data_IF_822334647473
#
_entry.id   IF_822334647473
#
_cell.length_a   1.000
_cell.length_b   1.000
_cell.length_c   1.000
_cell.angle_alpha   90.00
_cell.angle_beta   90.00
_cell.angle_gamma   90.00
#
_symmetry.space_group_name_H-M   'P 1'
#
loop_
_entity.id
_entity.type
_entity.pdbx_description
1 polymer ?
#
# COMPACT_ATOMS: atom_id res chain seq x y z
N UNK A 1 -2.86 16.78 -12.45
CA UNK A 1 -3.90 15.58 -12.82
C UNK A 1 -4.84 15.52 -12.36
N UNK A 2 -6.21 15.91 -13.31
CA UNK A 2 -7.81 15.71 -12.59
C UNK A 2 -7.84 14.31 -11.96
N UNK A 3 -7.47 13.85 -11.08
CA UNK A 3 -8.04 12.64 -10.41
C UNK A 3 -9.77 11.72 -10.19
N UNK A 4 -10.75 12.96 -10.16
CA UNK A 4 -11.99 12.81 -9.63
C UNK A 4 -12.89 11.92 -10.80
N UNK A 5 -12.03 12.10 -11.82
CA UNK A 5 -12.56 10.97 -13.23
C UNK A 5 -12.45 9.48 -12.75
N UNK A 6 -11.00 9.02 -11.61
CA UNK A 6 -11.15 7.92 -11.83
C UNK A 6 -11.47 7.31 -10.20
N UNK A 7 -11.70 8.69 -9.42
CA UNK A 7 -12.09 7.98 -8.22
C UNK A 7 -13.61 8.42 -8.01
N UNK A 8 -14.24 7.72 -7.18
CA UNK A 8 -15.49 7.76 -6.95
C UNK A 8 -16.09 9.37 -5.82
N UNK A 9 -16.53 10.38 -5.95
CA UNK A 9 -16.55 11.70 -5.46
C UNK A 9 -16.63 11.30 -3.64
N UNK A 10 -17.10 10.37 -3.06
CA UNK A 10 -17.57 9.98 -1.57
C UNK A 10 -16.18 9.54 -1.27
N UNK A 11 -14.69 9.64 -1.94
CA UNK A 11 -14.20 9.00 -1.37
C UNK A 11 -13.05 10.18 -1.03
N UNK A 12 -13.19 10.97 -1.85
CA UNK A 12 -12.12 12.20 -1.80
C UNK A 12 -12.25 12.61 -0.83
N UNK A 13 -13.09 12.66 0.20
CA UNK A 13 -13.11 13.97 1.54
C UNK A 13 -12.46 12.55 2.74
N UNK A 14 -12.50 11.08 2.15
CA UNK A 14 -11.96 9.87 3.28
C UNK A 14 -10.54 9.53 3.26
N UNK A 15 -9.75 10.01 2.09
CA UNK A 15 -8.84 9.35 1.62
C UNK A 15 -8.05 10.32 0.51
N UNK A 16 -6.98 10.36 0.97
CA UNK A 16 -6.29 11.36 -0.37
C UNK A 16 -5.33 9.91 -1.48
N UNK A 17 -4.77 10.40 -2.44
CA UNK A 17 -4.63 9.32 -4.09
C UNK A 17 -3.44 10.50 -4.07
N UNK A 18 -2.37 9.87 -4.48
CA UNK A 18 -1.21 10.32 -5.03
C UNK A 18 -1.11 8.97 -6.08
N UNK A 19 -1.12 9.22 -7.41
CA UNK A 19 -1.05 8.57 -8.72
C UNK A 19 0.72 8.94 -8.95
N UNK A 20 1.34 7.70 -8.99
CA UNK A 20 2.83 7.63 -9.75
C UNK A 20 2.59 6.54 -10.78
N UNK A 21 3.14 6.91 -11.84
CA UNK A 21 3.45 6.11 -12.93
C UNK A 21 2.22 5.45 -13.67
N UNK A 22 1.22 6.58 -13.56
CA UNK A 22 0.12 6.29 -14.15
C UNK A 22 -0.73 5.13 -13.52
N UNK A 23 -0.76 4.87 -12.58
CA UNK A 23 -1.44 3.51 -11.66
C UNK A 23 -2.96 3.74 -11.84
N UNK A 24 -3.15 4.87 -11.56
CA UNK A 24 -5.01 5.35 -11.52
C UNK A 24 -5.48 4.98 -13.01
N UNK A 25 -4.69 5.41 -14.17
CA UNK A 25 -5.55 5.28 -15.47
C UNK A 25 -5.17 3.66 -15.65
N UNK A 26 -3.77 2.88 -15.00
CA UNK A 26 -4.02 1.55 -14.98
C UNK A 26 -5.06 0.94 -14.36
N UNK A 27 -5.56 0.77 -13.35
CA UNK A 27 -6.65 0.57 -12.29
C UNK A 27 -7.49 0.95 -12.85
N UNK A 28 -7.72 1.80 -13.82
CA UNK A 28 -9.47 2.52 -14.08
C UNK A 28 -9.66 1.65 -15.38
N UNK A 29 -8.20 1.39 -16.51
CA UNK A 29 -8.37 1.04 -17.97
C UNK A 29 -8.49 -0.21 -18.01
N UNK A 30 -7.31 -1.25 -17.38
CA UNK A 30 -6.99 -2.48 -17.54
C UNK A 30 -6.81 -3.37 -16.66
N UNK A 31 -8.07 -2.52 -14.89
CA UNK A 31 -8.35 -3.21 -13.81
C UNK A 31 -9.50 -2.84 -13.29
N UNK A 32 -10.77 -2.29 -14.20
CA UNK A 32 -11.54 -2.50 -13.62
C UNK A 32 -12.49 -2.76 -12.55
N UNK A 33 -12.64 -3.42 -12.65
CA UNK A 33 -13.12 -4.83 -11.39
C UNK A 33 -13.01 -4.96 -10.39
N UNK A 34 -10.96 -4.91 -10.14
CA UNK A 34 -10.39 -4.94 -9.38
C UNK A 34 -10.21 -3.24 -8.44
N UNK A 35 -10.35 -2.46 -9.33
CA UNK A 35 -10.06 -0.74 -8.99
C UNK A 35 -11.45 -0.74 -7.99
N UNK A 36 -12.72 -1.10 -8.83
CA UNK A 36 -14.15 -0.98 -8.15
C UNK A 36 -14.14 -1.42 -6.89
N UNK A 37 -13.98 -2.93 -6.40
CA UNK A 37 -13.54 -4.00 -5.57
C UNK A 37 -12.55 -2.88 -4.22
N UNK A 38 -11.63 -2.49 -4.70
CA UNK A 38 -11.05 -1.47 -3.89
C UNK A 38 -11.72 0.23 -3.92
N UNK A 39 -12.36 0.51 -4.04
CA UNK A 39 -13.26 1.57 -3.63
C UNK A 39 -14.34 1.16 -2.91
N UNK A 40 -14.79 0.06 -3.71
CA UNK A 40 -16.02 -0.58 -2.41
C UNK A 40 -15.20 -0.92 -0.92
N UNK A 41 -14.56 -1.76 -1.16
CA UNK A 41 -13.37 -1.30 0.18
C UNK A 41 -13.18 -0.40 1.03
N UNK A 42 -12.82 0.58 0.18
CA UNK A 42 -12.31 2.11 1.29
C UNK A 42 -13.57 2.56 1.24
N UNK A 43 -14.75 2.95 0.53
CA UNK A 43 -16.08 2.97 1.21
C UNK A 43 -16.76 2.35 2.44
N UNK A 44 -16.63 1.30 2.77
CA UNK A 44 -16.77 0.02 3.75
C UNK A 44 -15.51 0.56 5.07
N UNK A 45 -14.60 1.29 4.79
CA UNK A 45 -13.98 0.86 5.76
C UNK A 45 -13.79 2.13 6.86
N UNK A 46 -13.99 1.63 8.11
CA UNK A 46 -14.72 2.63 9.66
C UNK A 46 -14.19 1.60 10.51
N UNK A 47 -12.93 3.34 11.17
CA UNK A 47 -12.55 3.26 12.06
C UNK A 47 -12.65 3.54 13.18
N UNK A 48 -12.64 2.84 14.24
CA UNK A 48 -13.28 3.48 15.82
C UNK A 48 -12.26 3.94 16.63
N UNK A 49 -12.35 4.53 18.09
CA UNK A 49 -11.65 4.94 18.49
C UNK A 49 -10.65 3.72 19.29
N UNK A 50 -11.50 2.85 19.64
CA UNK A 50 -10.92 1.47 20.44
C UNK A 50 -10.12 0.55 19.24
N UNK A 51 -10.29 0.92 17.81
CA UNK A 51 -9.41 0.20 16.92
C UNK A 51 -8.18 0.93 16.89
N UNK A 52 -7.90 2.18 17.11
CA UNK A 52 -7.21 2.69 17.16
C UNK A 52 -6.00 2.70 17.85
N UNK A 53 -6.80 2.52 19.36
CA UNK A 53 -6.55 2.53 20.86
C UNK A 53 -5.86 0.99 20.82
N UNK A 54 -5.89 0.00 20.44
CA UNK A 54 -5.43 -1.29 20.36
C UNK A 54 -4.09 -1.54 20.01
N UNK A 55 -3.39 -2.29 20.74
CA UNK A 55 -2.21 -2.51 20.22
C UNK A 55 -1.90 -2.80 19.14
N UNK A 56 -0.46 -2.34 18.61
CA UNK A 56 -0.03 -2.57 17.12
C UNK A 56 0.39 -4.02 17.19
N UNK A 57 0.74 -4.54 16.02
CA UNK A 57 1.27 -5.61 15.18
C UNK A 57 -0.04 -6.52 14.82
N UNK A 58 -0.10 -7.89 14.93
CA UNK A 58 -1.12 -8.94 15.00
C UNK A 58 -2.07 -8.64 15.76
N UNK A 59 -2.17 -7.73 17.00
CA UNK A 59 -3.51 -7.39 17.84
C UNK A 59 -4.26 -6.76 17.25
N UNK A 60 -3.64 -5.63 16.04
CA UNK A 60 -4.46 -4.80 15.69
C UNK A 60 -5.67 -5.08 14.71
N UNK A 61 -6.97 -4.26 15.02
CA UNK A 61 -8.27 -5.11 13.81
C UNK A 61 -8.47 -4.50 12.71
N UNK A 62 -6.95 -3.51 12.33
CA UNK A 62 -7.11 -2.54 11.34
C UNK A 62 -7.37 -3.66 9.96
N UNK A 63 -5.80 -4.21 9.86
CA UNK A 63 -5.60 -5.25 8.44
C UNK A 63 -7.12 -6.01 8.50
N UNK A 64 -7.45 -6.94 9.72
CA UNK A 64 -8.64 -7.65 9.23
C UNK A 64 -9.95 -6.70 9.12
N UNK A 65 -10.16 -6.08 9.09
CA UNK A 65 -11.52 -4.97 8.11
C UNK A 65 -11.08 -5.05 7.06
N UNK A 66 -9.84 -4.98 6.06
CA UNK A 66 -9.96 -5.21 4.88
C UNK A 66 -9.84 -6.57 4.59
N UNK A 67 -9.52 -7.64 5.46
CA UNK A 67 -9.45 -9.17 5.17
C UNK A 67 -11.05 -9.15 4.75
N UNK A 68 -11.69 -8.75 5.81
CA UNK A 68 -13.10 -8.84 5.51
C UNK A 68 -14.10 -8.77 4.56
N UNK A 69 -13.87 -7.86 3.80
CA UNK A 69 -13.71 -6.93 2.63
C UNK A 69 -13.93 -7.87 1.63
N UNK A 70 -11.82 -8.28 1.32
CA UNK A 70 -11.20 -8.23 0.11
C UNK A 70 -11.60 -10.15 -0.17
N UNK A 71 -11.16 -10.50 0.75
CA UNK A 71 -11.02 -11.99 0.57
C UNK A 71 -13.03 -12.66 -0.09
N UNK A 72 -13.79 -12.25 0.64
CA UNK A 72 -14.89 -12.16 -0.74
C UNK A 72 -14.76 -11.80 -2.09
N UNK A 73 -14.30 -10.88 -2.12
CA UNK A 73 -14.24 -10.96 -3.74
C UNK A 73 -12.86 -11.48 -4.15
N UNK A 74 -12.11 -12.39 -4.10
CA UNK A 74 -11.24 -13.38 -4.37
C UNK A 74 -9.62 -12.68 -3.80
N UNK A 75 -9.38 -11.63 -3.76
CA UNK A 75 -8.18 -11.72 -3.39
C UNK A 75 -7.31 -11.96 -2.08
N UNK A 76 -6.45 -12.51 -2.16
CA UNK A 76 -5.51 -13.19 -1.43
C UNK A 76 -4.07 -12.89 -1.12
N UNK A 77 -3.95 -13.06 0.35
CA UNK A 77 -2.13 -12.78 1.04
C UNK A 77 -1.57 -14.18 0.06
N UNK A 78 -0.23 -13.38 -1.04
CA UNK A 78 0.46 -13.94 -1.81
C UNK A 78 1.86 -13.86 -1.02
N UNK A 79 2.94 -14.98 -1.03
CA UNK A 79 3.78 -15.53 -1.63
C UNK A 79 4.43 -15.96 -2.96
N UNK A 80 5.12 -14.33 -3.14
CA UNK A 80 5.54 -14.65 -4.22
C UNK A 80 7.30 -15.46 -4.26
N UNK A 81 7.41 -16.63 -5.17
CA UNK A 81 9.07 -16.69 -5.06
C UNK A 81 9.66 -17.19 -6.20
N UNK A 82 10.85 -16.82 -6.56
CA UNK A 82 11.06 -17.41 -8.10
C UNK A 82 12.92 -17.70 -8.24
N UNK A 83 13.41 -18.37 -9.06
CA UNK A 83 14.84 -18.69 -9.40
C UNK A 83 14.90 -18.19 -10.69
N UNK A 84 16.19 -17.37 -10.86
CA UNK A 84 16.01 -17.10 -12.61
C UNK A 84 17.41 -18.00 -12.99
N UNK A 85 17.43 -18.40 -14.32
CA UNK A 85 17.74 -19.62 -15.02
C UNK A 85 18.40 -18.71 -16.30
N UNK A 86 19.84 -18.60 -15.78
CA UNK A 86 20.78 -17.94 -16.92
C UNK A 86 21.42 -18.83 -17.34
N UNK A 87 20.79 -18.71 -19.12
CA UNK A 87 21.39 -19.70 -20.37
C UNK A 87 22.46 -19.11 -21.00
N UNK A 88 23.71 -19.22 -20.85
CA UNK A 88 24.70 -18.79 -22.38
C UNK A 88 25.36 -19.21 -23.26
N UNK A 89 24.75 -19.09 -24.56
CA UNK A 89 25.00 -19.80 -25.63
C UNK A 89 25.96 -19.15 -26.30
N UNK A 90 27.35 -19.93 -26.88
CA UNK A 90 28.32 -19.91 -27.59
C UNK A 90 27.90 -19.55 -29.07
N UNK A 91 28.65 -18.96 -29.49
CA UNK A 91 28.66 -18.35 -31.11
C UNK A 91 29.20 -19.73 -31.22
N UNK A 92 28.33 -20.31 -32.82
CA UNK A 92 28.56 -21.44 -33.57
C UNK A 92 29.81 -20.67 -34.24
N UNK A 93 31.22 -21.65 -33.96
CA UNK A 93 32.66 -21.57 -34.64
C UNK A 93 32.55 -21.53 -36.29
N UNK A 94 31.90 -22.22 -36.79
CA UNK A 94 32.08 -22.26 -38.37
C UNK A 94 30.55 -21.55 -38.79
N UNK A 95 30.39 -20.80 -39.23
CA UNK A 95 29.51 -20.38 -40.29
C UNK A 95 28.71 -18.96 -40.04
N UNK A 96 28.74 -17.71 -40.47
CA UNK A 96 27.41 -16.15 -40.40
C UNK A 96 27.73 -15.65 -39.39
N UNK A 97 27.91 -14.61 -38.82
CA UNK A 97 27.68 -13.80 -37.73
C UNK A 97 25.73 -14.04 -37.36
N UNK A 98 25.67 -14.11 -36.37
CA UNK A 98 24.44 -13.88 -35.35
C UNK A 98 23.98 -15.26 -35.54
N UNK A 99 24.06 -16.41 -35.54
CA UNK A 99 24.13 -17.33 -35.02
C UNK A 99 24.79 -18.18 -34.21
N UNK A 100 23.97 -18.53 -33.02
CA UNK A 100 24.48 -18.92 -31.81
C UNK A 100 24.34 -20.49 -31.47
N UNK A 101 24.78 -21.12 -30.41
CA UNK A 101 24.69 -22.46 -30.15
C UNK A 101 22.93 -22.93 -30.09
N UNK A 102 22.63 -24.19 -30.03
CA UNK A 102 21.15 -24.39 -29.98
C UNK A 102 21.29 -25.15 -28.49
N UNK A 103 21.97 -25.58 -27.71
CA UNK A 103 22.57 -26.09 -26.54
C UNK A 103 23.27 -24.92 -25.63
N UNK A 104 22.60 -24.58 -24.59
CA UNK A 104 23.75 -23.78 -23.52
C UNK A 104 25.29 -24.24 -23.21
N UNK A 105 25.83 -23.42 -23.61
CA UNK A 105 27.48 -23.96 -22.77
C UNK A 105 27.60 -24.13 -21.12
N UNK A 106 27.10 -22.86 -20.63
CA UNK A 106 26.68 -22.74 -19.17
C UNK A 106 25.39 -22.44 -19.23
N UNK A 107 24.58 -22.77 -17.75
CA UNK A 107 23.52 -22.54 -17.50
C UNK A 107 23.74 -22.77 -15.96
N UNK A 108 23.22 -21.67 -15.19
CA UNK A 108 23.46 -21.31 -14.23
C UNK A 108 22.06 -20.46 -13.44
N UNK A 109 21.31 -21.44 -11.89
CA UNK A 109 20.59 -20.75 -11.01
C UNK A 109 20.71 -19.93 -10.18
N UNK A 110 20.22 -18.92 -10.46
CA UNK A 110 20.14 -17.74 -9.25
C UNK A 110 18.73 -18.23 -8.34
N UNK A 111 19.23 -18.82 -6.93
CA UNK A 111 17.79 -18.98 -6.33
C UNK A 111 17.48 -17.65 -5.36
N UNK A 112 16.06 -17.96 -5.29
CA UNK A 112 15.49 -16.35 -4.73
C UNK A 112 15.58 -15.66 -5.38
N UNK A 113 15.61 -15.63 -6.94
CA UNK A 113 16.08 -14.14 -7.28
C UNK A 113 14.45 -12.86 -7.18
N UNK A 114 13.35 -13.54 -7.03
CA UNK A 114 12.69 -13.19 -6.54
C UNK A 114 12.00 -13.28 -4.89
N UNK A 115 12.22 -11.93 -4.33
CA UNK A 115 12.29 -12.35 -2.84
C UNK A 115 10.77 -12.93 -2.32
N UNK A 116 10.98 -14.01 -1.32
CA UNK A 116 9.48 -14.55 -0.99
C UNK A 116 9.21 -13.35 -0.42
N UNK A 117 8.53 -12.34 -0.40
CA UNK A 117 8.62 -11.07 0.50
C UNK A 117 6.65 -11.41 0.16
N UNK A 118 6.01 -11.31 1.38
CA UNK A 118 4.33 -11.33 1.31
C UNK A 118 3.49 -10.13 0.97
N UNK A 119 2.81 -9.96 0.04
CA UNK A 119 1.85 -8.93 -0.52
C UNK A 119 0.47 -9.48 0.39
N UNK A 120 0.04 -8.57 0.68
CA UNK A 120 -0.79 -8.29 1.38
C UNK A 120 -2.30 -9.22 0.88
N UNK A 121 -2.28 -8.60 -0.35
CA UNK A 121 -3.58 -8.87 -1.21
C UNK A 121 -2.81 -8.94 -3.23
N UNK A 122 -2.86 -10.41 -3.56
CA UNK A 122 -3.01 -10.29 -4.99
C UNK A 122 -4.14 -10.63 -5.78
N UNK A 123 -4.68 -10.05 -6.19
CA UNK A 123 -5.50 -10.23 -7.31
C UNK A 123 -5.44 -10.00 -8.92
N UNK A 124 -5.59 -11.16 -9.87
CA UNK A 124 -4.71 -10.73 -11.06
C UNK A 124 -3.02 -9.93 -11.12
N UNK A 125 -3.23 -9.21 -11.66
CA UNK A 125 -1.80 -8.35 -11.69
C UNK A 125 -1.88 -7.06 -10.68
N UNK A 126 -2.90 -6.95 -9.66
CA UNK A 126 -2.71 -5.36 -9.25
C UNK A 126 -2.91 -6.25 -7.28
N UNK A 127 -1.49 -5.79 -7.49
CA UNK A 127 -0.91 -5.76 -5.74
C UNK A 127 -1.51 -4.82 -4.58
N UNK A 128 -1.66 -5.18 -3.73
CA UNK A 128 -2.10 -3.78 -2.37
C UNK A 128 -1.25 -4.56 -1.09
N UNK A 129 -0.94 -3.50 -0.94
CA UNK A 129 -0.32 -3.78 0.25
C UNK A 129 -0.28 -2.81 1.68
N UNK A 130 -1.12 -2.99 2.86
CA UNK A 130 -1.82 -2.47 3.41
C UNK A 130 -0.76 -1.99 4.93
N UNK A 131 -0.32 -0.51 4.83
CA UNK A 131 0.93 -0.15 5.68
C UNK A 131 -0.11 0.77 7.03
N UNK A 132 -0.69 -0.24 8.16
CA UNK A 132 -0.84 0.86 9.06
C UNK A 132 -0.19 1.53 10.15
N UNK A 133 0.90 0.68 10.80
CA UNK A 133 1.48 1.27 11.97
C UNK A 133 3.06 0.56 12.24
N UNK A 134 3.28 0.26 11.58
CA UNK A 134 4.90 -0.36 10.76
C UNK A 134 5.84 -0.06 11.26
N UNK A 135 7.13 -0.44 11.31
CA UNK A 135 8.28 0.45 11.35
C UNK A 135 8.51 1.11 9.73
N UNK A 136 8.92 2.59 9.30
CA UNK A 136 8.75 3.10 8.25
C UNK A 136 10.05 2.70 6.79
N UNK A 137 10.69 1.33 7.71
CA UNK A 137 11.64 0.72 6.78
C UNK A 137 10.82 0.45 5.72
N UNK A 138 9.49 -0.55 6.55
CA UNK A 138 8.73 -1.56 5.83
C UNK A 138 8.12 -0.98 4.49
N UNK A 139 8.57 0.03 4.03
CA UNK A 139 8.14 0.80 2.47
C UNK A 139 8.96 0.29 1.67
N UNK A 140 10.27 0.20 2.24
CA UNK A 140 11.46 0.40 0.84
C UNK A 140 11.85 -1.31 0.87
N UNK A 141 11.03 -2.15 1.89
CA UNK A 141 10.60 -3.76 1.26
C UNK A 141 9.57 -3.93 0.71
N UNK A 142 8.56 -3.20 1.09
CA UNK A 142 6.93 -3.18 -0.14
C UNK A 142 7.47 -2.59 -1.47
N UNK A 143 7.97 -1.58 -1.49
CA UNK A 143 8.50 -0.57 -3.16
C UNK A 143 9.35 -1.85 -3.73
N UNK A 144 10.11 -2.37 -3.05
CA UNK A 144 11.10 -3.01 -3.30
C UNK A 144 11.05 -4.33 -4.24
N UNK A 145 9.93 -4.79 -3.36
CA UNK A 145 9.38 -6.54 -3.48
C UNK A 145 8.21 -6.39 -5.27
N UNK A 146 7.41 -4.99 -4.86
CA UNK A 146 6.67 -4.18 -5.98
C UNK A 146 7.06 -4.31 -6.94
N UNK A 147 8.47 -3.85 -7.26
CA UNK A 147 9.72 -3.01 -8.28
C UNK A 147 9.35 -4.34 -8.68
N UNK A 148 10.43 -5.57 -8.31
CA UNK A 148 10.59 -7.10 -8.62
C UNK A 148 9.57 -7.68 -9.74
N UNK A 149 8.17 -7.37 -8.72
CA UNK A 149 7.19 -8.24 -9.14
C UNK A 149 6.90 -7.01 -10.48
N UNK A 150 6.64 -6.34 -10.46
CA UNK A 150 6.65 -5.40 -11.98
C UNK A 150 7.29 -6.14 -12.81
N UNK A 151 9.10 -5.47 -13.11
CA UNK A 151 10.34 -6.04 -13.77
C UNK A 151 10.09 -7.54 -14.51
N UNK A 152 9.51 -8.35 -13.29
CA UNK A 152 9.37 -9.83 -13.63
C UNK A 152 8.00 -9.96 -14.58
N UNK A 153 6.92 -8.78 -14.84
CA UNK A 153 6.02 -8.97 -15.40
C UNK A 153 4.58 -10.28 -14.88
N UNK A 154 5.05 -10.06 -13.28
CA UNK A 154 3.82 -10.95 -12.18
C UNK A 154 2.64 -9.60 -11.66
N UNK A 155 2.54 -8.34 -11.91
CA UNK A 155 2.20 -7.32 -11.34
C UNK A 155 2.21 -5.98 -12.43
N UNK A 156 1.19 -5.99 -12.94
CA UNK A 156 1.65 -4.15 -13.63
C UNK A 156 0.98 -3.17 -12.57
N UNK A 157 0.60 -3.27 -11.48
CA UNK A 157 -0.03 -1.91 -10.46
C UNK A 157 -0.16 -2.27 -8.94
N UNK A 158 0.37 -1.50 -8.50
CA UNK A 158 0.50 -1.56 -6.72
C UNK A 158 -0.02 -0.63 -6.11
N UNK A 159 -0.47 -1.12 -4.76
CA UNK A 159 -1.51 -0.13 -4.52
C UNK A 159 -1.28 -0.32 -2.82
N UNK A 160 -0.35 0.91 -2.63
CA UNK A 160 0.38 0.88 -1.23
C UNK A 160 -0.76 1.90 -0.13
N UNK A 161 -1.73 1.24 1.06
CA UNK A 161 -2.86 2.18 1.83
C UNK A 161 -2.17 2.31 3.20
N UNK A 162 -2.20 3.68 3.91
CA UNK A 162 -1.41 4.27 4.82
C UNK A 162 -2.19 5.02 5.65
N UNK A 163 -1.91 5.71 6.67
CA UNK A 163 -2.37 6.99 7.01
C UNK A 163 -2.09 8.14 6.82
N UNK A 164 -2.71 8.71 6.66
CA UNK A 164 -2.76 10.36 6.07
C UNK A 164 -2.21 11.22 7.20
N UNK A 165 -1.23 11.78 7.01
CA UNK A 165 -0.63 12.95 8.31
C UNK A 165 -1.63 13.67 9.10
N UNK A 166 -3.15 13.59 8.47
CA UNK A 166 -4.26 14.10 9.32
C UNK A 166 -4.45 13.18 10.60
N UNK A 167 -4.28 12.39 10.80
CA UNK A 167 -4.74 11.60 11.77
C UNK A 167 -4.03 11.62 13.36
N UNK A 168 -2.94 12.38 12.74
CA UNK A 168 -2.44 12.60 14.51
C UNK A 168 -2.83 13.91 15.09
N UNK A 169 -3.80 14.62 14.37
CA UNK A 169 -4.79 15.20 14.77
C UNK A 169 -5.57 14.79 16.03
N UNK A 170 -6.49 13.51 15.67
CA UNK A 170 -6.63 12.55 16.68
C UNK A 170 -5.82 12.05 17.34
N UNK A 171 -4.52 11.29 16.98
CA UNK A 171 -3.47 11.09 18.36
C UNK A 171 -3.04 11.55 19.14
N UNK A 172 -3.08 12.64 18.94
CA UNK A 172 -2.66 13.83 19.97
C UNK A 172 -4.17 14.22 20.82
N UNK A 173 -5.33 14.15 20.84
CA UNK A 173 -6.65 14.27 21.65
C UNK A 173 -6.76 12.81 22.28
N UNK A 174 -6.28 11.81 21.90
CA UNK A 174 -7.23 10.44 22.48
C UNK A 174 -5.43 10.20 23.26
N UNK A 175 -5.90 10.00 24.86
CA UNK A 175 -5.14 8.68 25.41
C UNK A 175 -5.64 7.17 25.49
N UNK A 176 -4.39 6.35 25.44
CA UNK A 176 -4.67 4.81 25.74
C UNK A 176 -5.05 4.25 27.32
N UNK A 177 -5.00 3.27 27.69
CA UNK A 177 -5.91 2.92 28.97
C UNK A 177 -4.99 2.94 30.05
N UNK A 178 -3.85 3.53 29.37
CA UNK A 178 -2.34 4.01 30.85
C UNK A 178 -2.36 5.29 30.98
N UNK A 179 -3.41 5.90 30.10
CA UNK A 179 -3.40 7.44 30.04
C UNK A 179 -2.40 8.11 29.08
N UNK A 180 -1.59 7.62 28.79
CA UNK A 180 -0.71 8.05 27.60
C UNK A 180 -0.95 8.83 26.06
N UNK A 181 -0.40 9.80 25.79
CA UNK A 181 -1.33 10.41 24.51
C UNK A 181 -0.68 9.31 23.22
N UNK A 182 -1.87 8.85 22.58
CA UNK A 182 -1.49 7.76 21.67
C UNK A 182 -0.78 7.94 20.59
N UNK A 183 -0.19 9.81 19.86
CA UNK A 183 0.49 9.93 19.27
C UNK A 183 2.04 9.22 19.48
N UNK A 184 2.22 8.53 20.97
CA UNK A 184 3.27 8.17 21.00
C UNK A 184 3.93 6.71 20.30
N UNK A 185 2.46 5.65 20.31
CA UNK A 185 2.76 5.14 19.42
C UNK A 185 2.68 4.72 17.99
N UNK A 186 2.06 6.62 17.57
CA UNK A 186 2.49 6.67 15.86
C UNK A 186 3.12 7.48 15.82
N UNK A 187 4.13 7.20 15.95
CA UNK A 187 5.69 7.74 16.20
C UNK A 187 6.26 8.31 15.13
N UNK A 188 6.83 9.03 14.76
CA UNK A 188 7.59 9.61 13.80
C UNK A 188 8.19 8.80 12.55
N UNK A 189 8.73 7.88 13.57
CA UNK A 189 10.00 6.26 13.33
C UNK A 189 8.28 4.98 12.50
N UNK A 190 6.91 5.03 12.43
CA UNK A 190 5.85 4.53 12.06
C UNK A 190 5.70 5.18 10.63
N UNK A 191 5.13 3.76 9.81
CA UNK A 191 4.68 3.96 8.61
C UNK A 191 3.18 5.21 8.07
N UNK A 192 3.92 5.63 7.28
CA UNK A 192 2.46 7.27 7.29
C UNK A 192 2.81 8.02 5.97
N UNK A 193 1.79 8.81 5.44
CA UNK A 193 1.56 9.08 3.53
C UNK A 193 3.13 9.38 3.92
N UNK A 194 3.48 10.57 4.57
CA UNK A 194 4.99 11.68 4.20
C UNK A 194 6.14 10.94 4.65
N UNK A 195 5.96 9.63 5.18
CA UNK A 195 7.10 8.69 4.49
C UNK A 195 7.18 7.76 3.32
N UNK A 196 6.01 7.46 2.72
CA UNK A 196 5.59 7.20 1.66
C UNK A 196 6.30 7.75 0.75
N UNK A 197 5.36 8.93 0.47
CA UNK A 197 5.37 10.26 -0.77
C UNK A 197 7.15 10.32 -0.98
N UNK A 198 8.04 10.68 0.12
CA UNK A 198 9.31 10.87 0.06
C UNK A 198 10.01 9.96 -0.86
N UNK A 199 9.55 8.09 -0.17
CA UNK A 199 10.20 7.60 -0.77
C UNK A 199 10.10 7.40 -2.43
N UNK A 200 8.39 7.24 -3.24
CA UNK A 200 8.09 7.48 -4.14
C UNK A 200 8.65 8.61 -4.97
N UNK A 201 8.59 9.79 -4.36
CA UNK A 201 8.77 11.28 -5.04
C UNK A 201 10.66 10.63 -5.45
N UNK A 202 11.34 9.85 -4.63
CA UNK A 202 12.68 9.56 -5.11
C UNK A 202 12.69 8.24 -5.44
N UNK A 203 11.83 7.73 -6.52
CA UNK A 203 11.52 6.48 -6.90
C UNK A 203 11.72 5.18 -6.69
N UNK A 204 11.72 5.29 -5.13
CA UNK A 204 12.07 4.34 -4.52
C UNK A 204 11.58 2.52 -5.43
N UNK A 205 9.96 2.73 -5.78
CA UNK A 205 9.44 1.69 -6.99
C UNK A 205 9.87 1.38 -7.96
N UNK A 206 10.90 1.93 -8.32
CA UNK A 206 11.69 1.66 -9.91
C UNK A 206 10.74 2.18 -11.03
N UNK A 207 10.37 1.34 -12.28
CA UNK A 207 9.27 1.02 -12.86
C UNK A 207 7.95 0.83 -12.43
N UNK A 208 7.71 0.61 -11.36
CA UNK A 208 6.14 -0.13 -11.08
C UNK A 208 4.97 0.84 -11.01
N UNK A 209 4.09 1.01 -11.60
CA UNK A 209 3.21 2.21 -10.95
C UNK A 209 2.53 1.70 -9.70
N UNK A 210 2.34 2.97 -8.98
CA UNK A 210 1.75 3.12 -7.69
C UNK A 210 0.73 4.13 -7.26
N UNK A 211 -0.40 3.53 -6.80
CA UNK A 211 -1.23 4.34 -6.14
C UNK A 211 -0.86 4.21 -4.66
N UNK A 212 -0.65 5.27 -4.05
CA UNK A 212 -0.47 5.57 -2.89
C UNK A 212 -1.72 6.26 -1.91
N UNK A 213 -2.21 5.47 -1.12
CA UNK A 213 -3.35 5.82 -0.45
C UNK A 213 -3.73 6.02 1.13
N UNK A 214 -4.00 7.50 1.14
CA UNK A 214 -3.53 7.69 2.83
C UNK A 214 -5.54 7.76 3.39
N UNK A 215 -5.71 7.14 4.20
CA UNK A 215 -6.21 7.24 5.06
C UNK A 215 -6.93 8.32 6.18
N UNK A 216 -7.58 9.30 6.04
CA UNK A 216 -8.32 10.48 6.49
C UNK A 216 -8.95 10.54 7.88
N UNK A 217 -8.40 11.46 8.60
CA UNK A 217 -9.51 11.54 9.74
C UNK A 217 -11.03 10.87 9.80
N UNK A 218 -11.92 11.43 8.81
CA UNK A 218 -12.83 11.57 8.01
C UNK A 218 -13.52 9.90 8.05
N UNK A 219 -12.30 8.68 7.80
CA UNK A 219 -12.45 7.26 8.46
C UNK A 219 -12.70 6.90 9.62
N UNK A 220 -12.53 7.80 10.78
CA UNK A 220 -12.47 7.69 12.22
C UNK A 220 -13.89 7.72 12.66
N UNK A 221 -14.97 7.04 13.41
CA UNK A 221 -16.18 7.04 13.76
C UNK A 221 -15.99 8.11 14.62
N UNK A 222 -17.30 8.63 15.05
CA UNK A 222 -17.23 9.61 16.20
C UNK A 222 -16.10 11.04 16.13
N UNK A 223 -15.38 11.36 15.42
CA UNK A 223 -14.34 12.20 15.09
C UNK A 223 -15.20 13.81 15.20
N UNK A 224 -16.36 13.29 14.03
CA UNK A 224 -16.83 14.88 14.08
C UNK A 224 -17.59 14.96 15.05
N UNK A 225 -18.18 13.95 15.89
CA UNK A 225 -18.65 14.56 17.52
C UNK A 225 -18.07 15.00 18.29
N UNK A 226 -16.88 14.86 18.38
CA UNK A 226 -15.59 15.23 19.12
C UNK A 226 -15.44 16.31 18.78
N UNK A 227 -15.44 16.77 17.89
CA UNK A 227 -14.37 17.83 16.89
C UNK A 227 -15.64 19.18 17.44
N UNK A 228 -17.09 18.91 17.33
CA UNK A 228 -18.06 19.59 17.53
C UNK A 228 -18.37 19.89 18.83
N UNK A 229 -18.32 18.88 19.73
CA UNK A 229 -18.04 19.25 21.06
C UNK A 229 -16.67 19.49 22.07
N UNK A 230 -15.61 19.94 21.39
CA UNK A 230 -14.76 20.25 21.65
C UNK A 230 -14.77 21.80 21.06
N UNK A 231 -14.68 22.32 20.22
CA UNK A 231 -15.46 23.33 19.60
C UNK A 231 -16.21 24.34 20.83
N UNK A 232 -17.30 23.42 20.79
CA UNK A 232 -18.74 24.19 21.89
C UNK A 232 -17.79 24.48 23.66
N UNK A 233 -16.88 23.56 23.96
CA UNK A 233 -16.54 23.68 24.90
C UNK A 233 -15.45 24.98 25.50
N UNK A 234 -14.81 25.19 23.83
CA UNK A 234 -13.66 25.69 23.83
C UNK A 234 -14.92 27.17 23.68
N UNK A 235 -15.65 27.77 22.95
CA UNK A 235 -16.57 28.91 23.51
C UNK A 235 -16.74 29.26 24.51
N UNK A 236 -17.11 28.20 25.23
CA UNK A 236 -17.82 28.33 26.45
C UNK A 236 -16.49 28.73 27.48
N UNK A 237 -15.41 28.08 27.68
CA UNK A 237 -13.99 28.70 28.34
C UNK A 237 -13.29 29.55 27.42
N UNK A 238 -13.73 30.20 26.98
CA UNK A 238 -13.25 32.00 26.03
C UNK A 238 -14.27 33.07 26.78
N UNK A 239 -15.12 32.31 27.94
CA UNK A 239 -16.40 33.74 28.11
C UNK A 239 -16.01 33.81 29.54
#
# INVERSE_FOLDING_TARGET
MDISKYIDSDLLNKFEFYNYGHSLEILHESYPEEWKELQECFRKLSLSIDDIKKSGGNESPIPKKFDDILYPYGWREIRISGDLIVKKYPRKVAQRRGKFADEPYEVETITGYIDGHNIDFLKNRVAFDLEWNSKDQTFDRDLLAMRTYFDCGLIDVGVIVTRAGELNEIFREIRDDHGQILMKKYGASTTWMGKLTYRLDSRRNGGCPILAVGIRKECVEDYGRLAAYNSELKKIHKR
#
